data_IF_828028780838
#
_entry.id   IF_828028780838
#
_cell.length_a   1.000
_cell.length_b   1.000
_cell.length_c   1.000
_cell.angle_alpha   90.00
_cell.angle_beta   90.00
_cell.angle_gamma   90.00
#
_symmetry.space_group_name_H-M   'P 1'
#
loop_
_entity.id
_entity.type
_entity.pdbx_description
1 polymer ?
#
# COMPACT_ATOMS: atom_id res chain seq x y z
N UNK A 1 -20.45 -55.66 -25.13
CA UNK A 1 -19.09 -54.78 -24.81
C UNK A 1 -19.91 -53.68 -25.30
N UNK A 2 -19.19 -52.50 -24.43
CA UNK A 2 -19.47 -51.21 -25.06
C UNK A 2 -18.48 -50.26 -23.55
N UNK A 3 -17.86 -49.71 -24.46
CA UNK A 3 -16.23 -48.85 -24.05
C UNK A 3 -16.82 -47.82 -23.54
N UNK A 4 -16.91 -47.89 -22.35
CA UNK A 4 -17.40 -46.05 -21.75
C UNK A 4 -15.81 -45.55 -21.60
N UNK A 5 -15.91 -44.53 -22.73
CA UNK A 5 -14.87 -43.74 -22.67
C UNK A 5 -14.90 -42.57 -21.92
N UNK A 6 -14.35 -42.54 -20.75
CA UNK A 6 -13.72 -41.04 -20.85
C UNK A 6 -14.43 -39.21 -20.59
N UNK A 7 -14.03 -38.81 -19.68
CA UNK A 7 -14.50 -37.07 -19.27
C UNK A 7 -14.05 -36.95 -17.89
N UNK A 8 -12.22 -36.93 -17.28
CA UNK A 8 -12.70 -36.36 -16.31
C UNK A 8 -12.21 -34.87 -16.56
N UNK A 9 -13.22 -33.77 -15.83
CA UNK A 9 -12.91 -32.62 -16.20
C UNK A 9 -11.84 -32.27 -14.85
N UNK A 10 -10.28 -32.27 -15.68
CA UNK A 10 -8.89 -31.46 -15.23
C UNK A 10 -9.40 -30.09 -14.78
N UNK A 11 -10.11 -29.86 -13.66
CA UNK A 11 -10.02 -28.92 -12.47
C UNK A 11 -8.48 -28.27 -12.97
N UNK A 12 -8.16 -27.72 -13.10
CA UNK A 12 -7.10 -26.61 -13.18
C UNK A 12 -6.97 -25.53 -12.18
N UNK A 13 -6.92 -25.46 -11.19
CA UNK A 13 -6.55 -24.46 -10.14
C UNK A 13 -5.38 -23.65 -10.79
N UNK A 14 -5.75 -22.72 -11.54
CA UNK A 14 -4.16 -22.01 -12.23
C UNK A 14 -4.49 -20.72 -10.38
N UNK A 15 -3.56 -21.26 -9.70
CA UNK A 15 -3.14 -20.46 -8.57
C UNK A 15 -2.37 -19.45 -9.05
N UNK A 16 -2.70 -18.43 -10.22
CA UNK A 16 -2.15 -17.40 -10.61
C UNK A 16 -1.46 -16.62 -9.70
N UNK A 17 -0.13 -16.97 -9.20
CA UNK A 17 0.88 -16.74 -8.54
C UNK A 17 0.82 -15.07 -9.00
N UNK A 18 0.21 -13.93 -7.85
CA UNK A 18 -0.02 -12.46 -8.25
C UNK A 18 1.39 -12.10 -7.07
N UNK A 19 2.30 -12.17 -7.98
CA UNK A 19 3.78 -11.47 -7.64
C UNK A 19 4.94 -11.20 -8.48
N UNK A 20 4.73 -9.92 -9.28
CA UNK A 20 5.63 -9.38 -10.16
C UNK A 20 5.05 -9.08 -11.37
N UNK A 21 4.08 -7.70 -11.51
CA UNK A 21 4.28 -6.83 -11.76
C UNK A 21 2.99 -5.93 -11.64
N UNK A 22 3.65 -4.34 -10.96
CA UNK A 22 3.29 -3.46 -11.05
C UNK A 22 2.84 -2.57 -12.24
N UNK A 23 2.44 -3.86 -13.02
CA UNK A 23 1.78 -2.90 -14.18
C UNK A 23 0.47 -1.59 -13.77
N UNK A 24 0.82 -0.55 -14.25
CA UNK A 24 0.02 0.77 -14.66
C UNK A 24 -1.58 -0.02 -15.21
N UNK A 25 -2.34 -0.34 -14.39
CA UNK A 25 -3.46 -0.59 -15.16
C UNK A 25 -3.64 -0.09 -16.09
N UNK A 26 -4.73 -0.45 -17.09
CA UNK A 26 -5.04 -0.21 -18.69
C UNK A 26 -6.12 0.93 -18.07
N UNK A 27 -6.06 1.68 -18.63
CA UNK A 27 -7.29 2.71 -18.43
C UNK A 27 -7.87 3.48 -19.78
N UNK A 28 -8.71 2.78 -20.67
CA UNK A 28 -9.06 3.60 -22.06
C UNK A 28 -8.44 5.38 -22.09
N UNK A 29 -8.96 5.41 -23.41
CA UNK A 29 -9.19 6.99 -23.47
C UNK A 29 -9.73 8.01 -22.65
N UNK A 30 -11.05 6.63 -23.06
CA UNK A 30 -12.25 7.58 -22.46
C UNK A 30 -12.75 7.67 -21.24
N UNK A 31 -12.16 6.58 -20.18
CA UNK A 31 -12.07 6.95 -18.81
C UNK A 31 -11.17 7.90 -18.28
N UNK A 32 -10.14 7.94 -19.02
CA UNK A 32 -9.46 8.90 -18.41
C UNK A 32 -9.61 10.14 -18.62
N UNK A 33 -10.68 10.78 -19.44
CA UNK A 33 -11.20 12.38 -20.14
C UNK A 33 -12.67 12.03 -18.72
N UNK A 34 -12.84 10.90 -18.44
CA UNK A 34 -14.11 11.22 -17.53
C UNK A 34 -13.43 11.83 -16.38
N UNK A 35 -12.17 11.07 -15.81
CA UNK A 35 -11.50 11.62 -14.67
C UNK A 35 -11.05 12.88 -14.32
N UNK A 36 -11.17 13.64 -15.73
CA UNK A 36 -10.79 14.44 -15.69
C UNK A 36 -11.70 15.79 -16.54
N UNK A 37 -12.76 15.23 -16.38
CA UNK A 37 -13.80 15.90 -17.48
C UNK A 37 -14.18 17.38 -16.48
N UNK A 38 -13.93 17.32 -15.33
CA UNK A 38 -14.80 18.46 -14.63
C UNK A 38 -13.86 18.36 -13.47
N UNK A 39 -13.77 20.07 -12.72
CA UNK A 39 -12.90 19.87 -11.45
C UNK A 39 -13.21 19.01 -10.42
N UNK A 40 -14.88 18.40 -10.25
CA UNK A 40 -15.41 17.89 -9.59
C UNK A 40 -14.44 16.00 -10.05
N UNK A 41 -14.31 15.79 -11.05
CA UNK A 41 -13.82 14.50 -11.05
C UNK A 41 -12.53 14.56 -10.95
N UNK A 42 -11.51 15.54 -11.14
CA UNK A 42 -10.39 15.87 -10.97
C UNK A 42 -10.11 15.49 -9.44
N UNK A 43 -10.76 16.36 -8.39
CA UNK A 43 -10.59 16.45 -7.24
C UNK A 43 -10.96 15.03 -6.51
N UNK A 44 -12.15 14.27 -6.94
CA UNK A 44 -12.23 12.77 -6.61
C UNK A 44 -11.28 12.10 -7.13
N UNK A 45 -10.63 12.29 -8.14
CA UNK A 45 -9.19 11.35 -8.96
C UNK A 45 -8.03 11.24 -7.57
N UNK A 46 -7.82 12.54 -6.99
CA UNK A 46 -6.94 13.18 -6.32
C UNK A 46 -7.25 12.75 -4.95
N UNK A 47 -8.47 12.96 -4.35
CA UNK A 47 -9.13 12.19 -3.34
C UNK A 47 -8.76 10.62 -3.08
N UNK A 48 -8.98 10.03 -4.20
CA UNK A 48 -8.76 8.37 -4.17
C UNK A 48 -7.77 7.91 -4.68
N UNK A 49 -6.59 8.67 -5.10
CA UNK A 49 -5.07 8.34 -4.69
C UNK A 49 -4.99 8.80 -3.76
N UNK A 50 -5.33 9.75 -3.04
CA UNK A 50 -4.28 10.04 -1.30
C UNK A 50 -5.39 9.05 -0.70
N UNK A 51 -6.32 9.12 -0.45
CA UNK A 51 -6.89 8.27 1.45
C UNK A 51 -7.59 7.31 0.31
N UNK A 52 -7.87 6.39 -0.36
CA UNK A 52 -7.62 4.95 -1.09
C UNK A 52 -8.91 4.51 -0.50
N UNK A 53 -9.95 5.65 -0.41
CA UNK A 53 -11.74 5.08 -0.18
C UNK A 53 -12.31 3.76 -0.77
N UNK A 54 -12.76 2.87 -0.18
CA UNK A 54 -13.40 1.71 -1.27
C UNK A 54 -14.36 2.34 -2.21
N UNK A 55 -14.92 3.31 -2.22
CA UNK A 55 -15.66 2.94 -3.60
C UNK A 55 -15.11 4.23 -4.70
N UNK A 56 -13.90 4.09 -4.75
CA UNK A 56 -13.01 4.95 -5.55
C UNK A 56 -12.62 3.65 -6.72
N UNK A 57 -12.42 4.12 -7.87
CA UNK A 57 -12.17 3.40 -9.08
C UNK A 57 -10.49 2.59 -8.56
N UNK A 58 -10.73 0.98 -8.90
CA UNK A 58 -9.66 0.39 -8.15
C UNK A 58 -8.18 0.83 -9.15
N UNK A 59 -8.50 1.65 -10.23
CA UNK A 59 -7.46 1.57 -11.11
C UNK A 59 -7.10 2.65 -10.53
N UNK A 60 -7.47 4.06 -10.18
CA UNK A 60 -7.54 5.59 -9.92
C UNK A 60 -6.36 5.39 -8.38
N UNK A 61 -6.56 3.98 -7.43
CA UNK A 61 -6.05 3.50 -6.25
C UNK A 61 -5.07 3.13 -6.44
N UNK A 62 -4.97 2.11 -7.35
CA UNK A 62 -3.29 1.68 -8.46
C UNK A 62 -2.67 2.72 -8.71
N UNK A 63 -3.09 3.65 -9.07
CA UNK A 63 -2.23 4.50 -9.77
C UNK A 63 -1.22 5.59 -8.77
N UNK A 64 -2.44 5.92 -7.32
CA UNK A 64 -2.30 6.39 -6.60
C UNK A 64 -1.15 5.79 -5.58
N UNK A 65 -1.05 4.40 -5.58
CA UNK A 65 0.26 3.97 -5.13
C UNK A 65 1.18 3.75 -5.84
N UNK A 66 1.40 4.09 -7.38
CA UNK A 66 2.57 4.37 -7.68
C UNK A 66 3.10 5.77 -7.67
N UNK A 67 2.11 6.82 -7.13
CA UNK A 67 2.80 8.28 -7.78
C UNK A 67 4.09 8.19 -6.65
N UNK A 68 3.99 8.22 -5.49
CA UNK A 68 5.22 8.35 -4.77
C UNK A 68 6.47 7.77 -6.28
N UNK A 69 6.80 6.67 -6.43
CA UNK A 69 8.14 5.58 -7.20
C UNK A 69 7.89 6.86 -8.56
N UNK A 70 6.47 7.25 -9.07
CA UNK A 70 6.38 8.07 -10.38
C UNK A 70 7.44 9.55 -9.93
N UNK A 71 6.64 9.81 -8.86
CA UNK A 71 7.45 11.45 -8.54
C UNK A 71 8.81 11.21 -8.44
N UNK A 72 9.39 10.74 -7.73
CA UNK A 72 10.83 10.35 -7.78
C UNK A 72 11.09 10.02 -9.35
N UNK A 73 11.01 9.10 -9.82
CA UNK A 73 11.43 9.08 -11.55
C UNK A 73 10.60 10.34 -12.44
N UNK A 74 10.13 11.36 -12.15
CA UNK A 74 9.82 12.30 -12.59
C UNK A 74 9.03 11.94 -13.54
N UNK A 75 8.09 11.19 -13.46
CA UNK A 75 6.69 10.39 -14.15
C UNK A 75 7.18 9.92 -14.74
N UNK A 76 8.53 9.22 -14.60
CA UNK A 76 8.43 7.95 -16.18
C UNK A 76 8.53 6.67 -15.12
N UNK A 77 7.73 5.96 -16.06
CA UNK A 77 7.55 5.02 -15.16
C UNK A 77 8.69 3.40 -15.95
N UNK A 78 9.84 3.69 -16.46
CA UNK A 78 10.82 3.10 -17.05
C UNK A 78 11.39 2.28 -16.08
N UNK A 79 11.80 1.09 -16.07
CA UNK A 79 11.53 -0.01 -17.60
C UNK A 79 9.92 -0.60 -17.12
N UNK A 80 9.69 -0.47 -16.19
CA UNK A 80 8.47 -1.75 -15.39
C UNK A 80 6.76 -0.93 -16.03
N UNK A 81 7.00 0.07 -16.48
CA UNK A 81 6.02 0.40 -17.07
C UNK A 81 5.32 0.14 -19.02
N UNK A 82 3.83 -0.56 -19.34
CA UNK A 82 3.81 -0.64 -20.52
C UNK A 82 3.74 0.87 -21.19
N UNK A 83 4.38 0.99 -22.54
CA UNK A 83 3.88 2.41 -23.40
C UNK A 83 2.38 2.40 -23.28
N UNK A 84 1.49 2.13 -22.81
CA UNK A 84 0.21 2.77 -22.79
C UNK A 84 0.21 3.18 -21.16
N UNK A 85 0.76 2.26 -19.98
CA UNK A 85 0.93 3.11 -18.95
C UNK A 85 1.76 4.31 -18.60
N UNK A 86 2.91 4.62 -19.63
CA UNK A 86 2.81 5.89 -19.20
C UNK A 86 2.61 6.91 -20.19
N UNK A 87 1.43 6.55 -21.30
CA UNK A 87 0.83 7.57 -21.63
C UNK A 87 -0.50 7.96 -21.22
N UNK A 88 -0.80 7.04 -19.97
CA UNK A 88 -2.13 7.03 -18.83
C UNK A 88 -1.48 8.12 -18.14
N UNK A 89 0.03 8.34 -17.47
CA UNK A 89 0.43 8.77 -16.43
C UNK A 89 0.80 10.57 -17.02
N UNK A 90 1.43 10.39 -18.22
CA UNK A 90 1.49 11.98 -19.13
C UNK A 90 0.31 12.40 -19.55
N UNK A 91 -0.76 11.53 -19.94
CA UNK A 91 -2.38 12.53 -19.48
C UNK A 91 -2.34 12.89 -18.48
N UNK A 92 -2.50 12.33 -17.45
CA UNK A 92 -3.13 12.56 -16.21
C UNK A 92 -2.15 13.80 -15.16
N UNK A 93 -1.18 13.64 -15.47
CA UNK A 93 0.24 14.54 -14.80
C UNK A 93 0.10 16.04 -15.96
N UNK A 94 -0.47 15.77 -17.09
CA UNK A 94 -0.46 16.90 -17.73
C UNK A 94 -1.72 17.92 -17.76
N UNK A 95 -2.67 17.14 -17.88
CA UNK A 95 -4.32 17.68 -17.26
C UNK A 95 -4.40 18.30 -15.73
N UNK A 96 -3.69 17.85 -15.20
CA UNK A 96 -3.65 18.12 -13.48
C UNK A 96 -3.02 19.10 -13.06
N UNK A 97 -1.47 18.96 -13.70
CA UNK A 97 -0.97 20.60 -13.31
C UNK A 97 -1.01 21.62 -14.41
N UNK A 98 -2.08 21.62 -15.61
CA UNK A 98 -2.56 22.58 -16.40
C UNK A 98 -3.75 23.66 -16.15
N UNK A 99 -4.66 22.36 -16.07
CA UNK A 99 -5.72 22.59 -15.96
C UNK A 99 -6.43 22.52 -14.42
N UNK A 100 -6.11 21.90 -13.43
CA UNK A 100 -6.62 21.69 -11.92
C UNK A 100 -5.29 21.78 -10.92
N UNK A 101 -4.75 22.81 -11.13
CA UNK A 101 -3.24 23.14 -10.45
C UNK A 101 -4.09 22.96 -8.71
N UNK A 102 -4.75 23.51 -8.47
CA UNK A 102 -4.66 22.81 -6.93
C UNK A 102 -5.15 21.45 -7.03
N UNK A 103 -4.98 21.13 -7.49
CA UNK A 103 -5.51 19.39 -7.11
C UNK A 103 -3.82 18.51 -7.67
N UNK A 104 -3.38 19.84 -8.51
CA UNK A 104 -1.98 19.04 -8.32
C UNK A 104 -1.29 19.43 -7.59
N UNK A 105 -1.28 20.90 -6.72
CA UNK A 105 -0.92 20.72 -5.66
C UNK A 105 -0.58 20.29 -4.52
N UNK A 106 -2.10 19.46 -4.03
CA UNK A 106 -2.70 18.91 -2.50
C UNK A 106 -1.91 17.37 -3.31
N UNK A 107 -1.93 16.91 -4.35
CA UNK A 107 -1.29 16.09 -4.75
C UNK A 107 0.24 15.67 -4.42
N UNK A 108 1.16 16.92 -5.19
CA UNK A 108 2.37 16.97 -4.50
C UNK A 108 2.30 17.08 -3.05
N UNK A 109 1.86 18.21 -2.58
CA UNK A 109 2.01 18.10 -0.99
C UNK A 109 1.46 16.96 -0.48
N UNK A 110 0.32 16.16 -0.50
CA UNK A 110 0.16 14.67 0.19
C UNK A 110 1.51 13.83 0.30
N UNK A 111 2.16 14.00 -1.13
CA UNK A 111 2.86 12.73 -1.38
C UNK A 111 4.89 13.52 -0.93
N UNK A 112 4.81 14.53 -1.07
CA UNK A 112 6.03 15.53 -0.57
C UNK A 112 6.18 15.74 0.76
N UNK A 113 5.05 15.99 1.27
CA UNK A 113 4.91 16.03 3.00
C UNK A 113 5.40 14.49 3.57
N UNK A 114 4.41 13.35 2.62
CA UNK A 114 5.28 11.85 3.35
C UNK A 114 6.73 11.57 2.89
N UNK A 115 7.29 12.92 2.12
CA UNK A 115 8.39 12.04 1.64
C UNK A 115 8.96 13.31 3.01
N UNK A 116 8.48 13.66 4.31
CA UNK A 116 9.44 14.45 4.84
C UNK A 116 9.39 14.61 6.18
N UNK A 117 9.05 13.15 6.86
CA UNK A 117 8.94 12.86 8.58
C UNK A 117 9.91 12.21 9.09
N UNK A 118 10.83 13.48 9.51
CA UNK A 118 11.86 12.28 10.56
C UNK A 118 12.30 13.63 11.14
N UNK A 119 11.47 13.95 12.63
CA UNK A 119 12.77 14.70 13.92
C UNK A 119 12.25 16.17 13.91
N UNK A 120 11.93 16.59 14.73
CA UNK A 120 11.67 17.41 16.02
C UNK A 120 11.01 18.54 15.95
N UNK A 121 10.44 19.43 16.81
CA UNK A 121 9.89 20.75 16.89
C UNK A 121 11.17 21.36 16.99
N UNK A 122 10.95 22.57 16.06
CA UNK A 122 11.49 24.26 15.59
C UNK A 122 12.01 24.11 14.51
N UNK A 123 11.35 25.41 14.06
CA UNK A 123 11.06 26.30 12.89
C UNK A 123 12.76 25.50 11.82
N UNK A 124 12.23 25.73 10.58
CA UNK A 124 13.10 25.49 9.28
C UNK A 124 14.05 24.33 9.11
N UNK A 125 13.23 23.89 7.18
CA UNK A 125 13.99 23.75 6.31
C UNK A 125 14.75 21.92 6.46
N UNK A 126 14.45 21.09 6.16
CA UNK A 126 14.51 19.92 5.69
C UNK A 126 14.35 18.62 6.11
N UNK A 127 14.56 17.18 5.45
CA UNK A 127 14.29 16.08 5.98
C UNK A 127 12.96 14.98 5.98
N UNK A 128 13.07 13.84 5.07
CA UNK A 128 13.04 12.64 5.23
C UNK A 128 11.82 11.91 4.87
N UNK A 129 12.04 10.81 3.83
CA UNK A 129 10.55 9.93 3.03
C UNK A 129 10.77 8.71 4.03
N UNK A 130 9.69 8.62 4.62
CA UNK A 130 9.08 8.05 5.81
C UNK A 130 7.64 7.31 5.03
N UNK A 131 6.63 6.11 5.13
CA UNK A 131 5.82 6.13 5.24
C UNK A 131 5.35 6.29 6.60
N UNK A 132 3.87 7.32 6.86
CA UNK A 132 3.93 7.64 8.67
C UNK A 132 3.81 6.61 9.40
N UNK A 133 4.81 6.74 9.90
CA UNK A 133 5.28 5.23 10.42
C UNK A 133 4.77 5.75 12.16
N UNK A 134 3.46 4.79 12.53
CA UNK A 134 2.84 5.19 13.35
C UNK A 134 3.70 5.56 14.78
N UNK A 135 3.78 6.78 15.73
CA UNK A 135 4.71 6.93 16.55
C UNK A 135 4.37 5.66 17.83
N UNK A 136 5.28 5.49 18.98
CA UNK A 136 5.40 4.34 19.48
C UNK A 136 4.35 4.17 20.54
N UNK A 137 3.51 5.76 20.73
CA UNK A 137 2.21 6.03 21.40
C UNK A 137 1.42 5.81 20.68
N UNK A 138 1.39 6.12 19.48
CA UNK A 138 -0.01 5.65 18.74
C UNK A 138 -0.27 3.94 18.25
N UNK A 139 0.97 3.04 18.31
CA UNK A 139 0.84 1.81 18.37
C UNK A 139 0.05 0.80 19.38
N UNK A 140 0.61 1.40 20.78
CA UNK A 140 -0.06 1.09 21.74
C UNK A 140 -1.31 1.70 21.90
N UNK A 141 -1.73 3.19 21.19
CA UNK A 141 -3.42 3.53 21.62
C UNK A 141 -3.83 2.58 20.75
N UNK A 142 -2.99 2.41 19.17
CA UNK A 142 -4.25 1.36 18.27
C UNK A 142 -4.09 -0.21 19.27
N UNK A 143 -3.16 -0.61 19.78
CA UNK A 143 -3.45 -2.14 20.44
C UNK A 143 -3.88 -1.65 21.91
N UNK A 144 -4.67 -0.67 22.30
CA UNK A 144 -5.01 -0.42 23.61
C UNK A 144 -6.47 -1.15 24.01
N UNK A 145 -6.77 -2.17 23.18
CA UNK A 145 -7.89 -2.87 23.57
C UNK A 145 -7.95 -4.26 22.56
N UNK A 146 -8.48 -5.63 23.04
CA UNK A 146 -8.29 -6.50 22.63
C UNK A 146 -8.86 -6.84 21.39
N UNK A 147 -9.99 -5.93 21.53
CA UNK A 147 -11.08 -6.01 19.88
C UNK A 147 -10.25 -4.99 18.72
N UNK A 148 -9.28 -4.16 19.03
CA UNK A 148 -8.51 -3.28 18.20
C UNK A 148 -7.08 -4.31 17.78
N UNK A 149 -6.96 -5.24 18.80
CA UNK A 149 -5.40 -5.96 18.19
C UNK A 149 -6.04 -7.27 17.46
N UNK A 150 -7.01 -7.67 17.61
CA UNK A 150 -8.03 -8.76 16.78
C UNK A 150 -8.26 -8.19 15.47
N UNK A 151 -8.91 -6.86 15.04
CA UNK A 151 -8.45 -6.41 13.58
C UNK A 151 -7.57 -6.45 13.49
N UNK A 152 -6.77 -5.64 13.44
CA UNK A 152 -5.33 -5.78 13.26
C UNK A 152 -4.39 -7.04 12.43
N UNK A 153 -4.46 -8.25 13.69
CA UNK A 153 -4.65 -9.18 13.31
C UNK A 153 -4.77 -10.36 12.21
N UNK A 154 -6.21 -9.76 12.34
CA UNK A 154 -6.95 -10.38 11.12
C UNK A 154 -6.56 -9.35 9.67
N UNK A 155 -6.50 -8.19 9.48
CA UNK A 155 -5.89 -7.43 8.71
C UNK A 155 -4.78 -7.88 8.15
N UNK A 156 -3.68 -8.48 9.15
CA UNK A 156 -1.96 -9.23 8.54
C UNK A 156 -2.73 -10.17 8.05
N UNK A 157 -3.30 -11.29 8.39
CA UNK A 157 -3.66 -12.23 8.56
C UNK A 157 -4.42 -12.21 6.65
N UNK A 158 -5.06 -11.98 6.56
CA UNK A 158 -6.25 -11.86 5.33
C UNK A 158 -5.72 -10.89 4.21
N UNK A 159 -5.22 -9.95 4.29
CA UNK A 159 -4.74 -8.74 4.06
C UNK A 159 -5.49 -7.89 3.10
N UNK A 160 -6.53 -7.46 4.03
CA UNK A 160 -7.36 -6.68 3.08
C UNK A 160 -7.60 -5.59 2.91
N UNK A 161 -8.04 -4.79 1.64
CA UNK A 161 -7.43 -3.62 0.88
C UNK A 161 -8.16 -2.53 2.52
N UNK A 162 -9.16 -2.62 2.65
CA UNK A 162 -10.15 -2.02 3.93
C UNK A 162 -9.05 -1.39 5.02
N UNK A 163 -8.21 -2.21 4.98
CA UNK A 163 -6.91 -2.24 6.44
C UNK A 163 -6.15 -1.12 6.31
N UNK A 164 -6.10 -0.60 7.63
CA UNK A 164 -5.19 0.28 8.19
C UNK A 164 -3.68 0.52 7.41
N UNK A 165 -3.12 1.46 6.35
CA UNK A 165 -1.58 1.34 5.79
C UNK A 165 -0.93 0.78 6.90
N UNK A 166 -1.15 1.01 8.07
CA UNK A 166 0.10 1.01 9.20
C UNK A 166 0.23 -0.72 9.13
N UNK A 167 -1.26 -1.66 9.36
CA UNK A 167 -1.42 -2.69 9.40
C UNK A 167 -0.68 -3.40 8.14
N UNK A 168 -1.15 -3.12 6.72
CA UNK A 168 -0.23 -3.14 5.88
C UNK A 168 1.17 -3.46 5.46
N UNK A 169 1.89 -2.37 6.66
CA UNK A 169 2.93 -2.45 6.60
C UNK A 169 3.80 -3.14 7.44
N UNK A 170 3.09 -3.33 8.74
CA UNK A 170 3.38 -4.41 9.50
C UNK A 170 3.25 -5.91 8.22
N UNK A 171 2.32 -5.96 7.67
CA UNK A 171 1.96 -7.88 7.49
C UNK A 171 3.28 -7.54 6.75
N UNK A 172 3.83 -6.79 5.20
CA UNK A 172 4.49 -6.85 4.63
C UNK A 172 6.22 -7.46 5.33
N UNK A 173 6.63 -6.29 6.34
CA UNK A 173 7.71 -7.01 7.14
C UNK A 173 7.40 -7.70 7.97
N UNK A 174 6.48 -8.24 8.22
CA UNK A 174 6.45 -9.45 9.84
C UNK A 174 7.10 -10.78 8.77
N UNK A 175 6.74 -11.25 7.65
CA UNK A 175 7.55 -12.72 7.18
C UNK A 175 8.98 -12.82 6.63
N UNK A 176 9.75 -10.95 6.87
CA UNK A 176 11.31 -11.53 6.73
C UNK A 176 12.12 -11.60 8.16
N UNK A 177 10.74 -10.21 8.90
CA UNK A 177 11.18 -10.22 10.16
C UNK A 177 11.67 -11.66 11.01
N UNK A 178 9.93 -12.80 10.45
CA UNK A 178 10.11 -13.90 11.65
C UNK A 178 11.48 -14.82 10.99
N UNK A 179 11.57 -15.04 9.74
CA UNK A 179 12.47 -15.58 9.22
C UNK A 179 13.91 -15.35 9.43
N UNK A 180 13.86 -13.77 9.92
CA UNK A 180 15.26 -13.12 10.07
C UNK A 180 15.69 -12.94 12.23
N UNK A 181 15.05 -14.10 12.84
CA UNK A 181 14.95 -13.79 13.80
C UNK A 181 14.61 -12.32 14.80
N UNK A 182 14.01 -11.87 14.16
CA UNK A 182 13.92 -10.63 14.48
C UNK A 182 14.81 -9.25 13.70
N UNK A 183 16.00 -9.74 13.09
CA UNK A 183 16.76 -8.94 12.37
C UNK A 183 16.00 -8.77 11.07
N UNK A 184 15.93 -7.08 10.61
CA UNK A 184 15.81 -7.41 9.54
C UNK A 184 16.99 -6.16 9.26
N UNK A 185 17.34 -6.93 7.48
CA UNK A 185 18.77 -5.89 6.94
C UNK A 185 18.01 -5.00 6.15
N UNK A 186 18.87 -3.70 6.26
CA UNK A 186 18.41 -2.91 5.03
C UNK A 186 18.74 -3.78 3.66
N UNK A 187 18.04 -3.42 2.62
CA UNK A 187 17.22 -2.25 2.66
C UNK A 187 15.80 -2.71 3.17
N UNK A 188 15.25 -3.62 3.42
CA UNK A 188 13.92 -4.36 4.14
C UNK A 188 13.32 -3.42 4.65
N UNK A 189 13.90 -3.48 6.20
CA UNK A 189 13.42 -2.23 7.28
C UNK A 189 14.77 -1.48 7.48
N UNK A 190 14.19 0.09 7.99
CA UNK A 190 14.90 0.93 9.30
C UNK A 190 14.98 0.16 10.34
N UNK A 191 15.57 0.86 10.78
CA UNK A 191 16.15 0.59 12.69
C UNK A 191 14.54 1.33 13.43
N UNK A 192 14.14 2.33 12.94
CA UNK A 192 12.59 2.52 13.43
C UNK A 192 11.69 1.41 13.07
N UNK A 193 11.30 0.58 12.18
CA UNK A 193 10.43 0.00 11.58
C UNK A 193 10.71 -1.13 12.66
N UNK A 194 11.99 -1.98 12.97
CA UNK A 194 12.59 -2.69 13.34
C UNK A 194 12.03 -2.90 14.65
N UNK A 195 11.97 -1.85 15.63
CA UNK A 195 12.38 -0.93 16.76
C UNK A 195 10.12 -0.82 17.58
N UNK A 196 9.34 -0.76 15.98
CA UNK A 196 8.27 -0.63 16.25
C UNK A 196 7.65 -2.04 15.96
N UNK A 197 7.99 -3.00 15.13
CA UNK A 197 7.65 -4.28 14.80
C UNK A 197 7.75 -4.94 16.00
N UNK A 198 9.29 -4.53 16.92
CA UNK A 198 9.97 -5.28 18.18
C UNK A 198 8.70 -4.99 19.35
N UNK A 199 8.25 -3.78 19.47
CA UNK A 199 7.40 -3.28 20.41
C UNK A 199 5.50 -4.21 20.53
N UNK A 200 5.58 -4.28 19.20
CA UNK A 200 4.09 -4.86 18.52
C UNK A 200 4.07 -6.38 18.64
N UNK A 201 5.50 -7.08 18.70
CA UNK A 201 5.37 -8.73 18.79
C UNK A 201 5.44 -9.02 20.59
N UNK A 202 6.50 -8.09 21.15
CA UNK A 202 6.38 -7.62 23.26
C UNK A 202 5.05 -7.22 23.36
N UNK A 203 4.27 -6.83 22.58
CA UNK A 203 2.75 -6.70 23.23
C UNK A 203 1.98 -7.46 23.03
N UNK A 204 1.72 -7.84 21.93
CA UNK A 204 1.33 -8.72 21.43
C UNK A 204 1.24 -9.92 22.73
N UNK A 205 2.61 -10.94 22.74
CA UNK A 205 3.23 -11.59 23.35
C UNK A 205 3.09 -11.23 24.96
N UNK A 206 2.80 -10.22 25.56
CA UNK A 206 2.61 -10.33 27.15
C UNK A 206 0.93 -9.91 27.28
N UNK A 207 0.14 -9.25 26.33
CA UNK A 207 -1.18 -8.73 26.52
C UNK A 207 -2.38 -9.63 25.56
N UNK A 208 -1.71 -9.96 24.67
CA UNK A 208 -2.67 -10.74 23.79
C UNK A 208 -1.99 -12.15 22.90
N UNK A 209 -1.51 -13.18 23.96
CA UNK A 209 -0.80 -14.26 23.72
C UNK A 209 -1.77 -15.02 22.25
N UNK A 210 -3.26 -15.13 22.38
CA UNK A 210 -4.34 -15.66 21.81
C UNK A 210 -3.76 -15.26 20.01
N UNK A 211 -3.71 -13.70 19.98
CA UNK A 211 -3.85 -12.93 18.42
C UNK A 211 -1.93 -13.25 18.45
N UNK A 212 -1.07 -13.25 19.16
CA UNK A 212 0.22 -13.40 18.54
C UNK A 212 0.42 -15.33 17.89
N UNK A 213 -0.21 -16.25 18.55
CA UNK A 213 -0.21 -17.54 18.55
C UNK A 213 -0.96 -17.63 16.75
N UNK A 214 -2.48 -16.70 16.63
CA UNK A 214 -2.23 -16.74 15.56
C UNK A 214 -2.25 -15.97 14.53
N UNK A 215 -0.80 -15.11 14.67
CA UNK A 215 -0.10 -14.37 14.00
C UNK A 215 1.24 -15.77 13.23
N UNK A 216 1.21 -16.19 14.73
CA UNK A 216 2.73 -17.16 14.09
C UNK A 216 1.73 -18.44 13.18
N UNK A 217 0.74 -19.14 13.45
CA UNK A 217 0.30 -20.31 12.70
C UNK A 217 -0.02 -19.79 11.24
N UNK A 218 -0.11 -18.81 10.81
CA UNK A 218 0.02 -18.02 9.68
C UNK A 218 0.96 -17.57 9.07
N UNK A 219 2.27 -17.18 9.77
CA UNK A 219 3.60 -17.09 9.43
C UNK A 219 4.11 -18.04 8.78
N UNK A 220 3.91 -19.94 9.69
CA UNK A 220 4.93 -20.81 9.67
C UNK A 220 4.10 -21.33 8.89
N UNK A 221 2.70 -21.79 8.55
CA UNK A 221 2.16 -21.97 7.18
C UNK A 221 1.77 -21.95 6.18
#
# INVERSE_FOLDING_TARGET
MQILLLALPLVLLSASSVCGQNLIPQVSQQDLQKWVATPQAAAKLVGCAIQYQPQCDPRARAIGGLMPALIKANFQCRPHCSANGQRTVNFLVNALRTRYNDQWQRLGTHFTQRQGGGSNSGSSSGSSNAVPEASTAELRKWLASPAAAERTITCIINYRPDCDPRAQTLARALPALVRGNLQCNPPQCSASTQEKITLFLVTLRETYPDQLRRLQQHIEG
#
